data_IF_684561471211
#
_entry.id   IF_684561471211
#
_cell.length_a   1.000
_cell.length_b   1.000
_cell.length_c   1.000
_cell.angle_alpha   90.00
_cell.angle_beta   90.00
_cell.angle_gamma   90.00
#
_symmetry.space_group_name_H-M   'P 1'
#
loop_
_entity.id
_entity.type
_entity.pdbx_description
1 polymer ?
#
# COMPACT_ATOMS: atom_id res chain seq x y z
N UNK A 1 28.23 14.36 -32.03
CA UNK A 1 27.18 14.68 -31.63
C UNK A 1 26.69 14.50 -30.70
N UNK A 2 26.89 14.78 -29.01
CA UNK A 2 25.92 13.69 -27.87
C UNK A 2 24.90 14.41 -28.00
N UNK A 3 24.09 13.11 -27.65
CA UNK A 3 22.97 12.25 -27.53
C UNK A 3 22.00 13.44 -26.35
N UNK A 4 21.11 14.27 -26.19
CA UNK A 4 20.39 14.77 -25.32
C UNK A 4 20.00 13.87 -24.08
N UNK A 5 20.76 13.44 -23.18
CA UNK A 5 20.27 12.91 -21.81
C UNK A 5 19.34 13.01 -21.56
N UNK A 6 17.32 12.54 -22.63
CA UNK A 6 16.61 13.16 -21.95
C UNK A 6 16.25 12.87 -20.38
N UNK A 7 16.26 13.50 -19.17
CA UNK A 7 16.14 12.96 -17.73
C UNK A 7 14.81 12.06 -17.85
N UNK A 8 14.93 11.00 -17.62
CA UNK A 8 13.63 9.93 -17.48
C UNK A 8 12.97 10.17 -16.08
N UNK A 9 11.05 11.09 -16.63
CA UNK A 9 10.84 10.83 -14.89
C UNK A 9 10.84 10.26 -14.29
N UNK A 10 10.90 10.72 -13.22
CA UNK A 10 10.85 9.77 -12.05
C UNK A 10 9.59 9.02 -11.38
N UNK A 11 9.67 7.87 -10.67
CA UNK A 11 8.59 7.28 -10.79
C UNK A 11 7.98 7.35 -9.57
N UNK A 12 6.68 7.33 -8.84
CA UNK A 12 6.52 6.78 -7.13
C UNK A 12 6.51 5.55 -6.52
N UNK A 13 7.67 5.00 -5.63
CA UNK A 13 7.46 3.77 -5.38
C UNK A 13 6.40 3.59 -4.19
N UNK A 14 5.99 2.55 -4.27
CA UNK A 14 5.20 1.77 -3.05
C UNK A 14 5.67 0.62 -2.80
N UNK A 15 6.34 0.87 -1.38
CA UNK A 15 6.67 -0.45 -0.69
C UNK A 15 5.86 -0.91 0.16
N UNK A 16 5.59 -2.30 0.14
CA UNK A 16 4.08 -2.48 1.08
C UNK A 16 4.54 -3.91 1.96
N UNK A 17 4.02 -4.63 2.73
CA UNK A 17 4.28 -5.38 3.92
C UNK A 17 4.08 -6.73 3.15
N UNK A 18 5.02 -8.10 3.25
CA UNK A 18 4.99 -8.97 2.69
C UNK A 18 5.52 -10.24 3.20
N UNK A 19 4.38 -11.27 3.20
CA UNK A 19 3.57 -12.02 3.00
C UNK A 19 1.94 -11.68 3.43
N UNK A 20 1.61 -10.55 3.74
CA UNK A 20 0.16 -9.91 4.45
C UNK A 20 -0.52 -9.67 3.47
N UNK A 21 -2.04 -10.18 3.39
CA UNK A 21 -3.19 -9.55 3.00
C UNK A 21 -2.99 -8.28 3.59
N UNK A 22 -2.98 -7.80 4.09
CA UNK A 22 -3.17 -6.28 5.07
C UNK A 22 -2.52 -5.21 3.88
N UNK A 23 -1.33 -5.77 3.95
CA UNK A 23 -0.40 -4.78 2.93
C UNK A 23 -0.62 -4.95 1.53
N UNK A 24 -0.77 -6.55 1.01
CA UNK A 24 -1.08 -6.88 -0.05
C UNK A 24 -2.51 -5.50 -0.74
N UNK A 25 -3.77 -5.50 0.09
CA UNK A 25 -4.52 -4.40 -0.09
C UNK A 25 -4.31 -3.30 0.14
N UNK A 26 -3.26 -3.05 0.93
CA UNK A 26 -3.03 -1.17 1.12
C UNK A 26 -2.09 -1.06 -0.16
N UNK A 27 -0.83 -1.77 -1.34
CA UNK A 27 -0.73 -1.57 -2.10
C UNK A 27 -1.71 -1.74 -3.66
N UNK A 28 -3.04 -2.36 -3.20
CA UNK A 28 -3.56 -1.93 -4.10
C UNK A 28 -4.39 -0.82 -4.01
N UNK A 29 -4.78 -0.10 -2.96
CA UNK A 29 -5.15 0.87 -2.76
C UNK A 29 -4.26 2.30 -4.06
N UNK A 30 -3.29 2.09 -3.23
CA UNK A 30 -2.11 2.53 -3.94
C UNK A 30 -2.22 2.70 -5.90
N UNK A 31 -2.08 1.16 -6.12
CA UNK A 31 -2.48 1.14 -7.45
C UNK A 31 -3.43 1.32 -7.98
N UNK A 32 -4.60 1.54 -7.91
CA UNK A 32 -6.26 2.25 -8.42
C UNK A 32 -5.66 3.93 -8.27
N UNK A 33 -5.19 4.38 -7.74
CA UNK A 33 -4.67 5.82 -7.60
C UNK A 33 -3.86 6.44 -8.65
N UNK A 34 -2.73 5.33 -8.32
CA UNK A 34 -1.60 5.71 -9.81
C UNK A 34 -2.21 4.93 -11.31
N UNK A 35 -2.93 4.33 -11.18
CA UNK A 35 -3.89 3.97 -12.50
C UNK A 35 -4.77 5.04 -13.19
N UNK A 36 -5.29 5.57 -12.03
CA UNK A 36 -6.39 6.62 -11.97
C UNK A 36 -5.55 8.30 -12.63
N UNK A 37 -4.25 8.22 -12.18
CA UNK A 37 -3.64 9.69 -12.80
C UNK A 37 -2.81 9.56 -13.89
N UNK A 38 -3.08 8.19 -14.21
CA UNK A 38 -1.90 8.14 -14.98
C UNK A 38 -0.18 8.37 -14.77
N UNK A 39 -0.38 8.36 -13.42
CA UNK A 39 0.87 8.79 -12.95
C UNK A 39 2.20 7.42 -12.40
N UNK A 40 3.46 7.69 -13.32
CA UNK A 40 4.03 6.47 -13.24
C UNK A 40 4.78 6.12 -11.75
N UNK A 41 4.74 4.36 -11.48
CA UNK A 41 4.67 3.85 -10.25
C UNK A 41 5.32 2.15 -10.19
N UNK A 42 6.32 2.40 -9.21
CA UNK A 42 6.65 1.16 -8.39
C UNK A 42 6.15 0.01 -7.60
N UNK A 43 6.40 -1.03 -7.80
CA UNK A 43 5.58 -1.68 -6.94
C UNK A 43 7.22 -2.62 -5.98
N UNK A 44 7.16 -2.76 -4.56
CA UNK A 44 8.17 -3.94 -4.35
C UNK A 44 7.53 -4.24 -2.76
N UNK A 45 7.30 -5.50 -2.82
CA UNK A 45 7.00 -6.21 -1.72
C UNK A 45 7.92 -6.15 -0.61
N UNK A 46 8.02 -6.29 0.65
CA UNK A 46 8.70 -5.78 1.70
C UNK A 46 8.71 -6.99 2.61
N UNK A 47 9.58 -8.14 2.30
CA UNK A 47 9.21 -9.33 3.22
C UNK A 47 9.94 -9.25 4.89
N UNK A 48 9.19 -9.52 5.55
CA UNK A 48 9.59 -10.07 6.67
C UNK A 48 10.90 -10.18 7.35
N UNK A 49 11.71 -11.75 6.25
CA UNK A 49 12.83 -12.37 6.39
C UNK A 49 14.28 -11.10 6.25
N UNK A 50 13.61 -11.00 5.02
CA UNK A 50 14.80 -9.83 4.17
C UNK A 50 14.21 -8.27 4.23
N UNK A 51 14.27 -7.59 5.12
CA UNK A 51 13.31 -6.28 4.79
C UNK A 51 14.60 -5.26 3.64
N UNK A 52 13.73 -4.79 3.08
CA UNK A 52 14.99 -4.14 2.04
C UNK A 52 15.23 -2.55 2.74
N UNK A 53 16.37 -2.44 2.13
CA UNK A 53 17.18 -1.37 2.75
C UNK A 53 17.05 0.00 1.55
N UNK A 54 17.71 1.10 1.71
CA UNK A 54 17.58 1.98 0.79
C UNK A 54 18.16 1.81 -0.40
N UNK A 55 19.15 0.81 -0.15
CA UNK A 55 20.56 0.70 -1.43
C UNK A 55 19.60 -0.89 -2.34
N UNK A 56 18.65 -1.06 -1.54
CA UNK A 56 17.91 -1.83 -2.54
C UNK A 56 17.29 -1.38 -3.21
N UNK A 57 16.81 -0.19 -3.79
CA UNK A 57 16.00 0.34 -4.26
C UNK A 57 16.27 1.41 -5.25
N UNK A 58 16.12 1.43 -6.92
CA UNK A 58 16.62 2.42 -7.61
C UNK A 58 16.26 3.77 -7.19
N UNK A 59 16.98 4.77 -6.19
CA UNK A 59 17.08 5.99 -5.38
C UNK A 59 16.76 6.98 -6.53
N UNK A 60 17.62 6.85 -7.54
CA UNK A 60 17.76 7.70 -7.86
C UNK A 60 16.37 7.78 -9.52
N UNK A 61 15.76 6.51 -9.68
CA UNK A 61 14.26 6.94 -10.40
C UNK A 61 13.02 6.69 -9.54
N UNK A 62 13.20 7.63 -8.53
CA UNK A 62 12.26 7.21 -7.36
C UNK A 62 12.07 8.87 -6.87
N UNK A 63 10.49 9.73 -7.73
CA UNK A 63 10.45 10.82 -7.16
C UNK A 63 9.79 10.69 -5.79
N UNK A 64 9.04 10.34 -4.90
CA UNK A 64 7.86 9.86 -3.45
C UNK A 64 8.23 8.33 -3.34
N UNK A 65 8.18 8.25 -2.24
CA UNK A 65 7.91 7.02 -1.46
C UNK A 65 7.22 6.72 -0.64
N UNK A 66 6.05 5.11 -0.35
CA UNK A 66 5.02 5.17 0.35
C UNK A 66 5.18 3.85 0.82
N UNK A 67 5.36 3.85 2.11
CA UNK A 67 5.78 2.82 3.17
C UNK A 67 4.44 2.28 3.52
N UNK A 68 3.88 0.98 3.35
CA UNK A 68 2.22 0.88 3.59
C UNK A 68 2.06 -0.70 4.36
N UNK A 69 1.76 -0.38 5.67
CA UNK A 69 1.57 -1.70 6.33
C UNK A 69 2.92 -1.78 6.85
N UNK A 70 4.35 -0.83 7.31
CA UNK A 70 5.77 -1.12 7.86
C UNK A 70 6.18 0.37 7.57
N UNK A 71 7.36 0.83 8.34
CA UNK A 71 8.33 1.63 8.45
C UNK A 71 9.52 1.42 7.95
N UNK A 72 10.11 0.12 8.04
CA UNK A 72 11.49 -0.58 7.43
C UNK A 72 11.72 -0.74 8.91
N UNK A 73 13.35 -0.73 8.61
CA UNK A 73 13.95 -1.03 10.08
C UNK A 73 14.65 0.16 10.34
N UNK A 74 15.53 0.44 11.99
CA UNK A 74 15.81 1.75 12.46
C UNK A 74 16.62 2.46 11.08
N UNK A 75 16.59 4.31 10.88
CA UNK A 75 17.76 4.66 9.72
C UNK A 75 17.19 4.54 8.87
N UNK A 76 15.98 3.46 8.34
CA UNK A 76 15.45 3.21 7.30
C UNK A 76 15.07 4.70 6.81
N UNK A 77 13.81 5.19 7.55
CA UNK A 77 13.55 6.10 7.25
C UNK A 77 13.87 7.35 6.91
N UNK A 78 14.89 7.84 7.92
CA UNK A 78 16.40 9.00 8.02
C UNK A 78 16.65 8.51 7.15
N UNK A 79 17.24 7.84 6.39
CA UNK A 79 17.94 7.90 4.96
C UNK A 79 17.21 7.96 3.85
N UNK A 80 16.26 7.53 3.77
CA UNK A 80 15.43 7.49 2.75
C UNK A 80 14.73 8.83 2.28
N UNK A 81 14.16 9.84 3.52
CA UNK A 81 13.60 10.79 3.06
C UNK A 81 15.12 12.32 2.74
N UNK A 82 16.28 11.84 2.97
CA UNK A 82 17.36 12.32 2.84
C UNK A 82 17.73 12.71 0.78
N UNK A 83 16.64 11.96 0.44
CA UNK A 83 17.39 10.75 -1.05
C UNK A 83 16.12 11.35 -1.87
N UNK A 84 14.46 11.04 -1.44
CA UNK A 84 13.20 11.33 -2.10
C UNK A 84 12.79 12.89 -2.19
N UNK A 85 11.98 13.03 -2.64
CA UNK A 85 11.32 13.84 -3.21
C UNK A 85 10.21 14.03 -1.23
N UNK A 86 9.62 13.06 -1.60
CA UNK A 86 8.35 12.77 -0.27
C UNK A 86 8.40 11.71 0.41
N UNK A 87 8.21 11.73 1.37
CA UNK A 87 8.25 9.74 2.11
C UNK A 87 6.59 9.77 2.97
N UNK A 88 5.76 8.67 2.80
CA UNK A 88 4.02 8.72 3.30
C UNK A 88 4.40 7.49 3.87
N UNK A 89 4.00 7.60 5.13
CA UNK A 89 4.27 5.93 5.43
C UNK A 89 2.54 6.04 6.24
N UNK A 90 1.74 5.06 6.10
CA UNK A 90 0.33 4.81 6.26
C UNK A 90 0.99 2.83 6.98
N UNK A 91 0.49 3.38 8.31
CA UNK A 91 1.33 1.97 9.40
C UNK A 91 -0.02 2.25 10.59
N UNK A 92 -0.20 0.47 11.07
CA UNK A 92 -0.73 0.17 12.02
C UNK A 92 0.01 -0.32 13.28
N UNK A 93 1.12 -0.83 13.21
CA UNK A 93 2.39 -1.49 14.04
C UNK A 93 2.55 -0.61 15.16
N UNK A 94 2.50 -1.15 16.44
CA UNK A 94 3.39 -0.66 17.72
C UNK A 94 4.34 0.21 17.04
N UNK A 95 5.47 -1.32 16.67
CA UNK A 95 6.79 -0.81 16.38
C UNK A 95 6.88 0.24 15.09
N UNK A 96 6.01 0.95 14.57
CA UNK A 96 6.56 2.09 13.83
C UNK A 96 6.60 3.31 14.57
N UNK A 97 5.82 3.52 15.55
CA UNK A 97 5.65 4.43 16.60
C UNK A 97 7.14 4.71 17.79
N UNK A 98 7.46 3.43 17.63
CA UNK A 98 8.70 3.22 18.25
C UNK A 98 10.06 3.66 17.75
N UNK A 99 10.20 3.14 15.82
CA UNK A 99 10.46 3.34 14.96
C UNK A 99 10.51 4.77 14.40
N UNK A 100 10.04 5.58 14.45
CA UNK A 100 9.83 6.88 14.45
C UNK A 100 9.79 8.16 15.27
N UNK A 101 10.35 7.59 16.42
CA UNK A 101 10.51 8.39 17.94
C UNK A 101 10.96 9.34 18.03
N UNK A 102 10.64 9.85 18.99
CA UNK A 102 11.12 11.90 19.08
C UNK A 102 12.39 12.29 18.30
N UNK A 103 13.40 11.72 17.56
CA UNK A 103 14.45 12.79 17.16
C UNK A 103 13.44 13.22 15.97
N UNK A 104 14.02 15.22 15.70
CA UNK A 104 14.06 15.77 14.98
C UNK A 104 14.51 15.71 13.76
N UNK A 105 13.75 14.80 12.66
CA UNK A 105 13.72 14.52 11.34
C UNK A 105 13.06 15.00 10.46
N UNK A 106 13.22 16.07 9.74
CA UNK A 106 13.02 16.91 8.58
C UNK A 106 11.54 16.88 8.19
N UNK A 107 10.60 17.18 9.47
CA UNK A 107 9.54 17.30 9.08
C UNK A 107 8.79 17.58 7.41
N UNK A 108 9.35 18.64 6.92
CA UNK A 108 8.71 18.73 5.90
C UNK A 108 8.83 17.99 4.43
N UNK A 109 9.13 16.90 4.84
CA UNK A 109 9.08 15.69 3.70
C UNK A 109 8.48 14.50 3.60
N UNK A 110 8.05 14.49 5.43
CA UNK A 110 7.87 13.21 5.51
C UNK A 110 6.21 13.34 6.42
N UNK A 111 5.22 12.87 5.68
CA UNK A 111 3.83 12.27 6.08
C UNK A 111 3.39 11.00 7.13
N UNK A 112 2.99 11.47 8.12
CA UNK A 112 2.85 9.76 8.51
C UNK A 112 1.50 9.44 8.90
N UNK A 113 0.65 8.76 9.11
CA UNK A 113 -0.48 8.23 9.64
C UNK A 113 -0.63 6.97 10.16
N UNK A 114 -0.22 7.51 11.35
CA UNK A 114 -0.35 5.74 12.49
C UNK A 114 -1.62 5.74 12.76
N UNK A 115 -2.35 4.75 12.58
CA UNK A 115 -3.69 4.14 13.06
C UNK A 115 -3.44 3.14 13.69
N UNK A 116 -3.71 3.13 15.12
CA UNK A 116 -3.90 1.52 15.88
C UNK A 116 -5.72 0.99 15.82
N UNK A 117 -6.81 1.62 15.57
CA UNK A 117 -7.93 1.56 15.04
C UNK A 117 -8.40 1.24 13.94
N UNK A 118 -7.42 0.99 12.97
CA UNK A 118 -7.64 0.55 11.67
C UNK A 118 -6.47 -0.25 10.91
N UNK A 119 -6.60 -0.65 10.08
CA UNK A 119 -5.64 -2.02 9.43
C UNK A 119 -4.90 -1.15 8.20
N UNK A 120 -3.58 -1.58 8.32
CA UNK A 120 -2.48 -0.81 7.11
C UNK A 120 -3.56 -0.47 5.52
N UNK A 121 -4.18 -1.64 4.99
CA UNK A 121 -5.32 -1.33 4.40
C UNK A 121 -6.21 -0.41 4.10
N UNK A 122 -6.82 -0.28 5.17
CA UNK A 122 -7.98 0.44 4.97
C UNK A 122 -7.28 2.04 5.52
N UNK A 123 -6.22 2.52 6.08
CA UNK A 123 -5.40 3.40 6.19
C UNK A 123 -5.25 3.59 4.62
N UNK A 124 -4.20 3.22 3.72
CA UNK A 124 -3.87 2.93 2.53
C UNK A 124 -5.26 3.53 1.81
N UNK A 125 -6.06 3.12 1.98
CA UNK A 125 -7.65 3.28 0.67
C UNK A 125 -7.72 4.57 1.17
N UNK A 126 -8.18 4.91 2.36
CA UNK A 126 -8.81 6.47 2.60
C UNK A 126 -7.76 7.45 2.36
N UNK A 127 -6.49 7.09 2.29
CA UNK A 127 -5.61 8.54 2.02
C UNK A 127 -5.57 7.88 0.55
N UNK A 128 -5.36 7.00 -0.14
CA UNK A 128 -5.56 6.99 -1.92
C UNK A 128 -6.69 7.58 -1.93
N UNK A 129 -7.62 7.20 -1.74
CA UNK A 129 -9.22 7.52 -2.02
C UNK A 129 -8.77 9.55 -1.85
N UNK A 130 -8.78 10.10 -0.65
CA UNK A 130 -8.80 11.17 -0.72
C UNK A 130 -8.10 12.14 -1.42
N UNK A 131 -6.74 11.57 -1.78
CA UNK A 131 -5.69 12.15 -2.10
C UNK A 131 -6.03 12.29 -4.04
N UNK A 132 -6.80 10.86 -4.37
CA UNK A 132 -7.83 11.02 -6.42
C UNK A 132 -8.58 12.24 -5.79
N UNK A 133 -9.58 12.12 -4.48
CA UNK A 133 -10.51 13.30 -4.70
C UNK A 133 -10.21 14.92 -4.87
N UNK A 134 -8.71 15.01 -4.59
CA UNK A 134 -8.01 16.34 -4.36
C UNK A 134 -7.36 16.48 -5.90
N UNK A 135 -6.99 15.53 -6.26
CA UNK A 135 -5.64 15.57 -7.60
C UNK A 135 -6.93 16.33 -8.53
N UNK A 136 -8.34 16.19 -8.89
CA UNK A 136 -9.23 17.01 -9.35
C UNK A 136 -9.99 16.10 -10.10
N UNK A 137 -11.32 16.85 -10.55
CA UNK A 137 -12.69 15.84 -10.97
C UNK A 137 -12.53 15.02 -12.68
N UNK A 138 -12.23 15.10 -13.34
CA UNK A 138 -12.52 14.43 -14.64
C UNK A 138 -13.55 12.89 -14.45
N UNK A 139 -13.92 12.85 -15.59
CA UNK A 139 -14.60 11.60 -15.88
C UNK A 139 -13.83 10.46 -15.46
N UNK A 140 -12.46 9.89 -15.81
CA UNK A 140 -11.61 8.86 -14.83
C UNK A 140 -11.46 9.01 -14.06
N UNK A 141 -11.52 10.03 -13.08
CA UNK A 141 -11.56 9.91 -11.29
C UNK A 141 -12.96 9.41 -10.89
N UNK A 142 -14.14 10.21 -12.14
CA UNK A 142 -15.40 9.48 -11.06
C UNK A 142 -15.23 7.85 -11.70
N UNK A 143 -14.83 7.61 -12.39
CA UNK A 143 -15.01 5.94 -12.34
C UNK A 143 -14.36 5.70 -11.39
N UNK A 144 -13.01 5.77 -10.68
CA UNK A 144 -11.62 5.28 -10.33
C UNK A 144 -12.33 5.22 -8.81
N UNK A 145 -13.03 6.30 -8.26
CA UNK A 145 -13.90 6.51 -6.86
C UNK A 145 -14.97 5.74 -7.09
N UNK A 146 -15.78 5.19 -8.23
CA UNK A 146 -16.41 4.24 -8.03
C UNK A 146 -16.20 3.12 -7.53
N UNK A 147 -14.75 2.75 -8.38
CA UNK A 147 -14.06 1.64 -7.81
C UNK A 147 -13.50 1.49 -6.63
N UNK A 148 -13.31 2.38 -6.04
CA UNK A 148 -12.68 2.51 -4.50
C UNK A 148 -13.89 2.30 -4.07
N UNK A 149 -15.31 2.69 -4.05
CA UNK A 149 -16.19 2.39 -3.55
C UNK A 149 -16.46 1.01 -3.17
N UNK A 150 -16.65 0.41 -4.63
CA UNK A 150 -16.52 -1.05 -5.11
C UNK A 150 -16.05 -1.92 -4.10
N UNK A 151 -14.95 -1.99 -3.85
CA UNK A 151 -13.79 -2.88 -3.50
C UNK A 151 -13.74 -2.31 -1.37
N UNK A 152 -15.02 -1.16 -1.61
CA UNK A 152 -14.57 -0.86 0.33
C UNK A 152 -15.29 -2.40 1.00
N UNK A 153 -15.94 -3.03 0.67
CA UNK A 153 -16.39 -4.16 1.75
C UNK A 153 -15.77 -5.66 1.87
N UNK A 154 -14.38 -5.18 0.71
CA UNK A 154 -13.18 -5.97 0.86
C UNK A 154 -12.41 -5.97 2.10
N UNK A 155 -12.24 -4.51 2.22
CA UNK A 155 -11.20 -3.82 2.79
C UNK A 155 -11.87 -3.78 4.19
N UNK A 156 -13.00 -3.60 4.52
CA UNK A 156 -13.84 -4.34 6.02
C UNK A 156 -13.73 -5.27 6.30
N UNK A 157 -13.34 -6.37 5.50
CA UNK A 157 -13.21 -7.89 6.11
C UNK A 157 -11.53 -8.27 6.14
N UNK A 158 -10.91 -7.30 5.36
CA UNK A 158 -9.29 -7.40 5.80
C UNK A 158 -9.11 -7.12 6.87
N UNK A 159 -9.76 -5.35 7.38
CA UNK A 159 -9.10 -5.02 8.47
C UNK A 159 -10.26 -5.87 10.20
N UNK A 160 -11.16 -6.24 9.68
CA UNK A 160 -11.75 -6.94 10.72
C UNK A 160 -11.06 -8.51 11.42
N UNK A 161 -10.16 -8.82 9.93
CA UNK A 161 -9.69 -10.08 10.30
C UNK A 161 -8.21 -9.74 10.75
N UNK A 162 -7.28 -8.68 10.23
CA UNK A 162 -6.56 -8.16 10.62
C UNK A 162 -5.90 -7.20 12.15
N UNK A 163 -7.15 -6.83 12.56
CA UNK A 163 -7.49 -6.42 13.77
C UNK A 163 -7.81 -7.60 14.61
N UNK A 164 -8.39 -8.26 14.34
CA UNK A 164 -9.00 -9.93 15.15
C UNK A 164 -10.02 -9.60 15.74
N UNK A 165 -10.85 -8.64 15.14
CA UNK A 165 -12.28 -8.44 15.55
C UNK A 165 -13.31 -9.23 15.27
N UNK A 166 -13.12 -9.87 14.23
CA UNK A 166 -14.16 -11.10 13.90
C UNK A 166 -15.57 -10.22 14.61
N UNK A 167 -15.88 -8.83 13.87
CA UNK A 167 -17.19 -8.22 13.98
C UNK A 167 -18.65 -8.38 12.69
N UNK A 168 -17.70 -8.63 11.68
CA UNK A 168 -18.08 -9.18 10.40
C UNK A 168 -18.48 -10.48 10.62
N UNK A 169 -20.27 -10.40 9.88
CA UNK A 169 -20.76 -11.67 9.28
C UNK A 169 -19.69 -12.77 8.90
N UNK A 170 -19.74 -14.14 9.18
CA UNK A 170 -18.25 -15.01 8.78
C UNK A 170 -17.16 -14.70 8.70
N UNK A 171 -16.70 -13.72 8.78
CA UNK A 171 -15.45 -12.40 8.98
C UNK A 171 -14.25 -13.94 8.54
N UNK A 172 -14.49 -14.95 9.80
CA UNK A 172 -13.55 -15.82 9.85
C UNK A 172 -13.59 -16.91 8.79
N UNK A 173 -14.66 -17.26 7.92
CA UNK A 173 -15.13 -17.43 6.99
C UNK A 173 -14.27 -17.20 5.24
N UNK A 174 -14.50 -15.65 5.95
CA UNK A 174 -13.90 -15.04 4.84
C UNK A 174 -12.15 -15.08 4.73
N UNK A 175 -11.22 -14.97 5.99
CA UNK A 175 -10.37 -15.02 6.03
C UNK A 175 -9.44 -16.44 5.64
N UNK A 176 -10.51 -17.25 6.26
CA UNK A 176 -9.81 -18.77 5.69
C UNK A 176 -10.30 -19.12 4.34
N UNK A 177 -11.05 -18.32 3.49
CA UNK A 177 -11.48 -18.59 2.35
C UNK A 177 -10.39 -18.11 1.32
N UNK A 178 -10.21 -16.47 1.87
CA UNK A 178 -8.54 -15.63 1.37
C UNK A 178 -7.39 -16.84 1.49
N UNK A 179 -7.12 -17.28 2.35
CA UNK A 179 -5.69 -17.96 2.82
C UNK A 179 -6.16 -19.50 1.64
N UNK A 180 -7.10 -19.83 1.55
CA UNK A 180 -7.50 -21.11 0.84
C UNK A 180 -7.52 -20.82 -0.69
N UNK A 181 -7.24 -19.23 -1.46
CA UNK A 181 -7.21 -19.09 -2.70
C UNK A 181 -5.55 -19.40 -2.54
N UNK A 182 -4.91 -19.35 -1.59
CA UNK A 182 -3.31 -19.35 -2.20
C UNK A 182 -2.91 -17.98 -3.03
N UNK A 183 -3.00 -17.14 -3.24
CA UNK A 183 -2.75 -15.74 -3.74
C UNK A 183 -1.42 -15.35 -3.17
N UNK A 184 -0.39 -15.53 -4.40
CA UNK A 184 0.57 -14.93 -4.68
C UNK A 184 0.60 -13.47 -4.57
N UNK A 185 1.25 -12.73 -2.76
CA UNK A 185 1.05 -11.58 -2.83
C UNK A 185 2.40 -10.78 -3.02
N UNK A 186 3.14 -11.27 -3.85
CA UNK A 186 4.59 -10.71 -4.71
C UNK A 186 4.43 -10.48 -5.72
N UNK A 187 3.89 -9.08 -5.96
CA UNK A 187 3.68 -8.42 -7.44
C UNK A 187 4.71 -9.02 -8.57
N UNK A 188 5.88 -9.21 -8.35
CA UNK A 188 6.77 -9.40 -9.35
C UNK A 188 6.99 -10.94 -9.60
N UNK A 189 6.20 -11.55 -8.86
CA UNK A 189 6.01 -13.11 -8.40
C UNK A 189 4.40 -13.28 -9.73
N UNK A 190 4.10 -12.58 -9.41
CA UNK A 190 1.92 -12.13 -9.24
C UNK A 190 2.08 -11.23 -10.25
N UNK A 191 2.40 -10.69 -11.47
CA UNK A 191 1.90 -9.92 -12.27
C UNK A 191 0.78 -9.81 -12.27
N UNK A 192 -0.17 -10.63 -12.29
CA UNK A 192 -1.89 -10.31 -12.06
C UNK A 192 -2.44 -10.22 -10.84
N UNK A 193 -1.65 -9.34 -9.93
CA UNK A 193 -1.98 -9.61 -8.57
C UNK A 193 -2.98 -8.51 -8.27
N UNK A 194 -2.73 -7.41 -8.77
CA UNK A 194 -4.36 -6.52 -8.15
C UNK A 194 -5.72 -6.61 -9.26
N UNK A 195 -5.46 -7.00 -10.71
CA UNK A 195 -6.43 -7.91 -10.86
C UNK A 195 -7.34 -9.08 -10.20
N UNK A 196 -6.37 -9.54 -9.83
CA UNK A 196 -6.91 -10.70 -8.68
C UNK A 196 -7.69 -10.52 -7.62
N UNK A 197 -7.28 -9.64 -6.99
CA UNK A 197 -8.15 -8.98 -6.06
C UNK A 197 -8.88 -8.42 -6.07
N UNK A 198 -9.16 -7.54 -6.57
CA UNK A 198 -10.16 -6.72 -7.38
C UNK A 198 -11.27 -7.59 -8.38
N UNK A 199 -11.01 -8.63 -8.36
CA UNK A 199 -12.44 -9.83 -9.18
C UNK A 199 -12.43 -10.83 -7.57
N UNK A 200 -12.53 -10.42 -6.12
CA UNK A 200 -12.42 -11.27 -5.42
C UNK A 200 -14.08 -10.30 -4.98
N UNK A 201 -14.86 -11.71 -5.01
CA UNK A 201 -16.51 -11.53 -4.24
C UNK A 201 -16.29 -11.99 -3.10
N UNK A 202 -16.93 -11.09 -2.52
CA UNK A 202 -16.96 -11.24 -0.73
C UNK A 202 -17.63 -12.63 -0.31
N UNK A 203 -19.17 -13.07 -0.78
CA UNK A 203 -19.42 -14.28 -0.99
C UNK A 203 -18.41 -14.94 -0.93
N UNK A 204 -18.08 -15.60 -2.38
CA UNK A 204 -17.27 -16.22 -3.17
C UNK A 204 -16.48 -16.70 -2.09
N UNK A 205 -15.39 -15.74 -1.88
CA UNK A 205 -14.70 -15.80 -0.37
C UNK A 205 -15.35 -16.66 0.93
N UNK A 206 -16.14 -15.99 1.02
CA UNK A 206 -16.67 -16.85 2.70
C UNK A 206 -17.04 -18.04 2.43
N UNK A 207 -17.67 -18.10 1.39
CA UNK A 207 -17.55 -19.93 0.71
C UNK A 207 -16.68 -20.70 0.75
N UNK A 208 -15.68 -20.34 -0.13
CA UNK A 208 -14.93 -21.26 0.28
C UNK A 208 -13.98 -21.77 1.34
N UNK A 209 -13.89 -20.66 2.16
CA UNK A 209 -13.85 -20.86 3.80
C UNK A 209 -14.69 -21.56 4.58
N UNK A 210 -16.03 -21.65 4.26
CA UNK A 210 -16.72 -22.13 4.88
C UNK A 210 -16.48 -23.86 5.04
#
# INVERSE_FOLDING_TARGET
>A
MPMANGLKAKSSAVLYHYPCPDGAFAALAAHLFFKATSLPSLFFPNTVYRPLRAEDLPTHEISDLYLLDFVGPPGFVQKISTIVGKVVILDHHKTALENLGSGSLVDENLIKEIDMERSGATIAFDYFKEKLLSSGADAKHQSMVKQFEGVRKLYDYIEDGDLWRWKLQNSKAFSSGLKDLNIEFDVRLNPSLFDQLLSLNVDSVISKGM
#
